data_IF_130678665215
#
_entry.id   IF_130678665215
#
_cell.length_a   1.000
_cell.length_b   1.000
_cell.length_c   1.000
_cell.angle_alpha   90.00
_cell.angle_beta   90.00
_cell.angle_gamma   90.00
#
_symmetry.space_group_name_H-M   'P 1'
#
loop_
_entity.id
_entity.type
_entity.pdbx_description
1 polymer ?
#
# COMPACT_ATOMS: atom_id res chain seq x y z
N UNK A 1 18.99 9.49 -3.67
CA UNK A 1 17.84 7.95 -3.18
C UNK A 1 17.27 7.59 -4.62
N UNK A 2 17.52 6.25 -5.52
CA UNK A 2 17.62 5.89 -6.72
C UNK A 2 16.72 4.49 -6.34
N UNK A 3 15.72 4.33 -7.44
CA UNK A 3 14.47 3.40 -7.28
C UNK A 3 14.83 2.42 -8.66
N UNK A 4 14.88 1.13 -8.73
CA UNK A 4 15.45 0.40 -9.48
C UNK A 4 13.98 -0.36 -9.90
N UNK A 5 13.31 0.00 -10.68
CA UNK A 5 11.82 -0.80 -11.15
C UNK A 5 12.02 -2.65 -11.51
N UNK A 6 12.99 -2.31 -12.36
CA UNK A 6 13.31 -4.09 -12.33
C UNK A 6 13.52 -4.81 -11.52
N UNK A 7 14.67 -4.61 -10.00
CA UNK A 7 14.29 -5.35 -8.96
C UNK A 7 13.75 -4.93 -8.08
N UNK A 8 13.14 -4.23 -7.84
CA UNK A 8 12.25 -3.56 -6.79
C UNK A 8 12.66 -3.31 -5.74
N UNK A 9 14.01 -2.67 -5.76
CA UNK A 9 15.02 -2.34 -5.02
C UNK A 9 15.39 -1.14 -4.55
N UNK A 10 15.23 0.03 -3.55
CA UNK A 10 15.49 1.11 -3.58
C UNK A 10 17.42 1.44 -2.84
N UNK A 11 17.89 2.15 -3.60
CA UNK A 11 19.70 2.61 -3.35
C UNK A 11 19.21 3.75 -2.81
N UNK A 12 20.18 3.84 -1.79
CA UNK A 12 20.65 5.05 -0.69
C UNK A 12 21.89 5.44 -0.73
N UNK A 13 22.65 6.32 -0.56
CA UNK A 13 23.37 6.14 0.56
C UNK A 13 23.31 7.28 1.75
N UNK A 14 22.80 6.50 2.55
CA UNK A 14 22.45 7.33 3.76
C UNK A 14 22.46 6.51 5.10
N UNK A 15 23.28 6.93 5.91
CA UNK A 15 23.07 6.48 7.05
C UNK A 15 21.41 5.94 7.84
N UNK A 16 20.97 4.99 8.36
CA UNK A 16 19.84 4.76 8.97
C UNK A 16 19.21 5.73 10.02
N UNK A 17 19.90 6.53 10.40
CA UNK A 17 19.69 7.81 11.34
C UNK A 17 18.91 9.13 10.56
N UNK A 18 19.51 9.31 9.27
CA UNK A 18 19.15 10.04 8.48
C UNK A 18 17.98 9.73 7.33
N UNK A 19 17.84 8.47 7.05
CA UNK A 19 16.87 8.02 6.54
C UNK A 19 15.69 8.13 7.41
N UNK A 20 15.70 7.85 8.45
CA UNK A 20 14.70 8.28 9.46
C UNK A 20 14.24 9.17 9.82
N UNK A 21 14.87 10.56 9.43
CA UNK A 21 14.93 12.04 9.60
C UNK A 21 14.13 12.46 8.44
N UNK A 22 14.22 11.95 7.07
CA UNK A 22 13.73 12.44 5.60
C UNK A 22 12.35 11.60 6.16
N UNK A 23 11.79 10.27 6.17
CA UNK A 23 10.80 9.62 6.39
C UNK A 23 9.84 10.50 7.44
N UNK A 24 10.05 11.32 7.87
CA UNK A 24 9.43 11.68 9.15
C UNK A 24 9.11 13.10 8.73
N UNK A 25 9.98 13.88 8.04
CA UNK A 25 10.02 15.17 7.04
C UNK A 25 8.75 15.17 6.04
N UNK A 26 7.88 16.21 6.60
CA UNK A 26 6.88 16.54 5.78
C UNK A 26 7.30 17.49 4.47
N UNK A 27 6.68 17.30 3.04
CA UNK A 27 7.26 17.42 1.85
C UNK A 27 6.45 18.80 1.90
N UNK A 28 7.35 20.28 1.17
CA UNK A 28 6.83 21.72 1.22
C UNK A 28 6.42 21.63 -0.38
N UNK A 29 5.90 22.82 -0.18
CA UNK A 29 5.70 23.26 -1.95
C UNK A 29 6.79 23.26 -2.56
N UNK A 30 8.39 23.36 -2.24
CA UNK A 30 9.11 24.07 -2.84
C UNK A 30 10.27 22.65 -3.35
N UNK A 31 9.48 21.13 -3.17
CA UNK A 31 10.40 20.12 -2.96
C UNK A 31 10.55 19.85 -4.13
N UNK A 32 11.75 19.43 -5.25
CA UNK A 32 11.72 19.33 -6.51
C UNK A 32 11.94 17.82 -6.44
N UNK A 33 11.47 17.06 -7.52
CA UNK A 33 11.76 15.41 -7.88
C UNK A 33 12.51 15.68 -9.20
N UNK A 34 13.23 15.49 -9.48
CA UNK A 34 14.42 15.08 -10.28
C UNK A 34 13.95 13.48 -10.91
N UNK A 35 13.89 13.50 -12.29
CA UNK A 35 14.38 12.16 -13.09
C UNK A 35 15.38 11.88 -13.54
N UNK A 36 15.77 11.18 -13.11
CA UNK A 36 17.52 10.60 -13.48
C UNK A 36 17.54 9.23 -14.22
N UNK A 37 18.66 9.67 -15.28
CA UNK A 37 18.98 8.55 -16.54
C UNK A 37 19.76 7.38 -15.59
N UNK A 38 18.99 6.46 -16.13
CA UNK A 38 19.54 4.80 -16.09
C UNK A 38 20.87 4.81 -15.44
N UNK A 39 21.62 5.56 -15.79
CA UNK A 39 23.33 5.32 -15.85
C UNK A 39 23.75 5.64 -14.76
N UNK A 40 23.26 6.27 -13.90
CA UNK A 40 23.26 6.95 -12.42
C UNK A 40 23.25 5.65 -11.65
N UNK A 41 21.92 4.87 -12.00
CA UNK A 41 21.52 4.04 -11.48
C UNK A 41 22.47 2.45 -11.36
N UNK A 42 23.24 2.01 -12.64
CA UNK A 42 24.07 1.33 -12.91
C UNK A 42 25.50 1.62 -12.06
N UNK A 43 25.91 3.03 -11.88
CA UNK A 43 26.93 3.20 -11.39
C UNK A 43 27.20 3.18 -9.02
N UNK A 44 25.55 3.38 -8.87
CA UNK A 44 25.15 2.91 -7.36
C UNK A 44 25.09 1.56 -7.53
N UNK A 45 24.63 1.24 -8.39
CA UNK A 45 24.75 -0.45 -7.87
C UNK A 45 26.40 -1.47 -8.42
N UNK A 46 26.98 -0.69 -8.49
CA UNK A 46 28.78 -0.95 -8.39
C UNK A 46 29.59 -0.81 -7.49
N UNK A 47 29.02 0.80 -6.48
CA UNK A 47 29.91 1.46 -5.46
C UNK A 47 29.32 0.81 -4.14
N UNK A 48 28.50 -0.37 -4.08
CA UNK A 48 28.23 -0.91 -2.19
C UNK A 48 27.09 0.00 -1.93
N UNK A 49 26.63 0.54 -2.84
CA UNK A 49 24.99 1.42 -1.80
C UNK A 49 24.29 0.28 -1.35
N UNK A 50 24.02 0.81 -0.03
CA UNK A 50 23.14 -0.02 0.63
C UNK A 50 21.75 0.15 -0.07
N UNK A 51 21.45 -0.96 -0.11
CA UNK A 51 19.97 -1.05 -0.56
C UNK A 51 18.85 -1.72 0.06
N UNK A 52 17.72 -1.54 -0.46
CA UNK A 52 16.12 -1.61 0.66
C UNK A 52 14.84 -2.21 0.02
N UNK A 53 14.49 -3.60 -0.37
CA UNK A 53 13.21 -3.60 -1.22
C UNK A 53 11.94 -2.59 -0.79
N UNK A 54 11.55 -2.33 -2.35
CA UNK A 54 10.69 -1.20 -2.18
C UNK A 54 9.17 -1.25 -1.32
N UNK A 55 8.75 -2.17 -1.42
CA UNK A 55 7.84 -2.44 -0.22
C UNK A 55 8.02 -2.20 1.05
N UNK A 56 9.13 -3.23 1.33
CA UNK A 56 9.95 -2.13 2.99
C UNK A 56 9.97 -1.03 3.31
N UNK A 57 10.84 -0.69 2.59
CA UNK A 57 10.50 0.80 2.86
C UNK A 57 9.50 1.48 2.24
N UNK A 58 8.68 1.10 1.62
CA UNK A 58 7.45 1.84 1.37
C UNK A 58 6.96 1.75 2.92
N UNK A 59 6.54 0.66 3.34
CA UNK A 59 6.23 0.16 4.77
C UNK A 59 6.20 0.91 6.15
N UNK A 60 8.06 0.82 6.20
CA UNK A 60 8.20 2.06 6.99
C UNK A 60 8.49 3.08 7.05
N UNK A 61 7.98 3.20 5.96
CA UNK A 61 7.76 5.40 5.85
C UNK A 61 6.41 5.30 5.95
N UNK A 62 5.65 4.69 5.25
CA UNK A 62 4.05 5.01 5.96
C UNK A 62 4.08 4.64 7.44
N UNK A 63 4.62 4.16 8.01
CA UNK A 63 4.49 3.42 9.71
C UNK A 63 5.02 5.14 10.53
N UNK A 64 6.57 5.70 10.18
CA UNK A 64 6.97 6.81 10.25
C UNK A 64 6.45 7.95 9.72
N UNK A 65 6.21 8.60 8.99
CA UNK A 65 5.23 9.50 8.49
C UNK A 65 3.84 9.64 8.78
N UNK A 66 3.11 8.36 8.82
CA UNK A 66 1.60 8.17 9.58
C UNK A 66 1.88 8.57 10.99
N UNK A 67 2.70 8.31 11.92
CA UNK A 67 2.27 8.74 13.16
C UNK A 67 1.19 8.43 13.90
N UNK A 68 0.42 7.25 13.60
CA UNK A 68 -0.89 7.45 13.98
C UNK A 68 -1.98 8.12 12.86
N UNK A 69 -1.58 8.93 12.07
CA UNK A 69 -2.62 10.03 11.79
C UNK A 69 -3.11 9.55 9.97
N UNK A 70 -3.80 9.76 9.53
CA UNK A 70 -4.51 9.55 7.67
C UNK A 70 -4.24 10.41 6.58
N UNK A 71 -4.33 9.76 5.81
CA UNK A 71 -3.69 10.75 4.45
C UNK A 71 -5.50 11.76 4.73
N UNK A 72 -5.42 12.45 4.49
CA UNK A 72 -6.49 13.86 4.27
C UNK A 72 -7.19 13.05 3.23
N UNK A 73 -8.60 13.07 3.35
CA UNK A 73 -9.61 12.59 2.25
C UNK A 73 -10.16 11.21 2.69
N UNK A 74 -9.25 10.31 3.81
CA UNK A 74 -9.00 8.94 3.87
C UNK A 74 -11.04 9.18 4.72
N UNK A 75 -11.79 8.48 3.68
CA UNK A 75 -13.40 8.29 5.04
C UNK A 75 -13.44 7.17 5.79
N UNK A 76 -12.91 7.47 7.22
CA UNK A 76 -13.03 6.92 8.58
C UNK A 76 -14.28 5.50 8.61
N UNK A 77 -15.63 5.72 7.96
CA UNK A 77 -16.60 4.81 7.87
C UNK A 77 -16.59 3.75 7.03
N UNK A 78 -16.15 4.49 5.59
CA UNK A 78 -15.80 3.08 4.33
C UNK A 78 -15.32 1.62 5.23
N UNK A 79 -15.65 1.15 4.90
CA UNK A 79 -15.35 -0.32 4.73
C UNK A 79 -13.62 -0.71 4.35
N UNK A 80 -12.78 -1.34 4.61
CA UNK A 80 -11.29 -1.38 3.95
C UNK A 80 -11.40 -3.22 4.41
N UNK A 81 -11.14 -3.69 2.77
CA UNK A 81 -11.01 -4.59 2.75
C UNK A 81 -9.18 -4.97 2.08
N UNK A 82 -8.98 -6.20 3.42
CA UNK A 82 -7.49 -6.61 2.98
C UNK A 82 -7.12 -7.68 1.32
N UNK A 83 -6.39 -7.18 0.37
CA UNK A 83 -6.20 -7.36 -0.61
C UNK A 83 -5.81 -9.15 -0.89
N UNK A 84 -4.31 -8.88 0.23
CA UNK A 84 -3.48 -9.65 0.41
C UNK A 84 -3.13 -9.86 1.72
N UNK A 85 -2.51 -10.91 2.16
CA UNK A 85 -2.06 -10.88 3.57
C UNK A 85 -0.15 -10.04 3.27
N UNK A 86 0.09 -9.30 4.34
CA UNK A 86 0.74 -8.71 4.12
C UNK A 86 2.75 -9.76 4.59
N UNK A 87 3.55 -9.86 3.96
CA UNK A 87 4.73 -10.71 4.12
C UNK A 87 5.35 -10.14 5.27
N UNK A 88 4.62 -10.81 6.94
CA UNK A 88 4.85 -9.91 8.18
C UNK A 88 6.15 -10.21 9.00
N UNK A 89 6.84 -11.51 8.23
CA UNK A 89 8.22 -11.43 8.28
C UNK A 89 9.38 -10.45 7.51
N UNK A 90 9.51 -10.00 6.65
CA UNK A 90 9.71 -8.93 6.28
C UNK A 90 9.77 -7.74 6.26
N UNK A 91 8.15 -7.68 7.40
CA UNK A 91 7.83 -6.17 7.64
C UNK A 91 8.26 -5.62 9.49
N UNK A 92 8.42 -4.32 9.36
CA UNK A 92 7.77 -4.13 11.08
C UNK A 92 6.41 -4.54 11.68
N UNK A 93 6.82 -4.89 12.51
CA UNK A 93 5.47 -5.85 13.61
C UNK A 93 5.63 -4.54 14.59
N UNK A 94 4.43 -4.30 14.59
CA UNK A 94 4.06 -3.31 15.74
C UNK A 94 3.21 -3.47 16.82
N UNK A 95 2.16 -3.01 18.02
CA UNK A 95 1.54 -3.47 18.50
C UNK A 95 0.02 -3.59 18.13
N UNK A 96 -0.62 -5.04 18.34
CA UNK A 96 -1.50 -5.24 17.66
C UNK A 96 -1.99 -5.08 16.20
N UNK A 97 -0.87 -5.11 15.09
CA UNK A 97 -0.47 -4.84 13.54
C UNK A 97 -1.06 -6.49 13.22
N UNK A 98 -1.19 -7.28 13.50
CA UNK A 98 -1.22 -9.17 13.24
C UNK A 98 -2.67 -8.87 13.88
N UNK A 99 -3.34 -8.74 14.83
CA UNK A 99 -4.28 -8.54 15.41
C UNK A 99 -5.39 -7.66 14.53
N UNK A 100 -4.94 -6.90 13.77
CA UNK A 100 -5.94 -5.63 13.03
C UNK A 100 -6.07 -6.64 12.02
N UNK A 101 -5.02 -7.21 10.81
CA UNK A 101 -4.72 -7.33 9.74
C UNK A 101 -5.58 -8.93 9.60
N UNK A 102 -5.87 -9.85 10.77
CA UNK A 102 -6.59 -10.87 11.30
C UNK A 102 -7.98 -10.71 11.09
N UNK A 103 -8.13 -9.56 11.37
CA UNK A 103 -9.91 -8.94 11.43
C UNK A 103 -9.96 -8.71 9.96
N UNK A 104 -9.11 -7.78 9.49
CA UNK A 104 -9.50 -7.86 8.10
C UNK A 104 -9.34 -8.64 6.83
N UNK A 105 -8.91 -9.66 6.92
CA UNK A 105 -8.45 -10.81 6.44
C UNK A 105 -9.81 -11.62 6.47
N UNK A 106 -10.76 -11.80 7.64
CA UNK A 106 -11.92 -12.47 7.92
C UNK A 106 -13.27 -11.80 7.25
N UNK A 107 -13.38 -10.01 7.39
CA UNK A 107 -14.12 -9.55 6.75
C UNK A 107 -13.67 -7.95 6.67
N UNK A 108 -14.48 -7.30 5.57
CA UNK A 108 -14.03 -6.07 5.56
C UNK A 108 -14.98 -5.20 6.37
N UNK A 109 -13.97 -4.00 6.98
CA UNK A 109 -14.19 -3.27 8.94
C UNK A 109 -14.00 -1.89 8.20
N UNK A 110 -14.23 -0.88 8.87
CA UNK A 110 -14.03 0.26 8.51
C UNK A 110 -13.10 0.64 9.92
N UNK A 111 -12.58 1.43 9.70
CA UNK A 111 -11.45 2.00 10.60
C UNK A 111 -11.34 2.58 11.86
N UNK A 112 -12.60 3.35 12.08
CA UNK A 112 -13.02 3.25 13.58
C UNK A 112 -13.98 2.08 14.08
N UNK A 113 -14.45 1.27 13.55
CA UNK A 113 -15.16 0.38 14.11
C UNK A 113 -14.17 -1.11 14.48
N UNK A 114 -13.07 -1.13 13.48
CA UNK A 114 -11.89 -1.80 14.07
C UNK A 114 -11.09 -1.12 15.21
N UNK A 115 -10.91 -0.57 15.59
CA UNK A 115 -10.68 0.22 16.61
C UNK A 115 -11.34 0.06 17.79
N UNK A 116 -12.85 0.10 17.61
CA UNK A 116 -13.62 0.13 18.89
C UNK A 116 -14.37 -1.63 19.14
N UNK A 117 -13.83 -2.77 18.17
CA UNK A 117 -14.50 -4.50 17.99
C UNK A 117 -13.22 -4.81 18.82
N UNK A 118 -11.92 -4.43 18.38
CA UNK A 118 -10.57 -4.71 19.15
C UNK A 118 -9.93 -3.77 20.58
N UNK A 119 -10.95 -3.03 20.85
CA UNK A 119 -10.38 -2.47 21.80
C UNK A 119 -9.48 -1.51 21.69
N UNK A 120 -8.59 -1.03 20.75
CA UNK A 120 -7.35 -0.94 20.39
C UNK A 120 -7.19 1.11 20.03
N UNK A 121 -6.35 1.89 20.92
CA UNK A 121 -6.48 3.37 20.17
C UNK A 121 -6.28 3.14 18.59
N UNK A 122 -7.17 3.99 18.11
CA UNK A 122 -7.29 4.04 16.64
C UNK A 122 -5.61 4.32 16.10
N UNK A 123 -4.93 5.09 16.21
CA UNK A 123 -3.21 4.97 15.99
C UNK A 123 -2.87 4.03 15.69
N UNK A 124 -3.07 2.80 16.19
CA UNK A 124 -2.82 1.65 15.85
C UNK A 124 -3.27 1.35 14.30
N UNK A 125 -4.71 1.30 14.52
CA UNK A 125 -5.45 0.92 13.24
C UNK A 125 -4.98 1.97 11.80
N UNK A 126 -4.88 3.11 12.22
CA UNK A 126 -4.83 3.81 11.05
C UNK A 126 -3.24 3.82 10.42
N UNK A 127 -2.35 3.52 11.39
CA UNK A 127 -0.77 3.17 11.21
C UNK A 127 -0.91 2.18 10.02
N UNK A 128 -1.27 1.31 10.98
CA UNK A 128 -1.53 -0.36 9.82
C UNK A 128 -2.46 0.03 8.39
N UNK A 129 -2.76 0.53 8.54
CA UNK A 129 -4.13 1.42 7.15
C UNK A 129 -2.98 2.13 6.08
N UNK A 130 -2.35 2.73 6.85
CA UNK A 130 -1.17 3.50 6.04
C UNK A 130 -0.43 2.82 5.30
N UNK A 131 0.48 1.65 5.96
CA UNK A 131 1.34 1.11 6.01
C UNK A 131 0.97 0.14 4.27
N UNK A 132 -0.39 -0.53 4.95
CA UNK A 132 -0.86 -1.59 4.07
C UNK A 132 -1.18 -0.85 2.56
N UNK A 133 -1.83 0.09 2.61
CA UNK A 133 -2.40 1.29 1.75
C UNK A 133 -1.05 1.52 0.40
N UNK A 134 -0.02 2.11 1.44
CA UNK A 134 1.38 2.50 0.83
C UNK A 134 1.87 1.29 -0.12
N UNK A 135 1.70 0.02 0.36
CA UNK A 135 2.01 -1.61 -0.68
C UNK A 135 0.86 -2.39 -1.65
N UNK A 136 -0.28 -1.50 -1.74
CA UNK A 136 -1.07 -1.72 -2.19
C UNK A 136 -2.05 -2.98 -1.42
N UNK A 137 -1.78 -3.95 -0.42
CA UNK A 137 -2.60 -4.52 0.61
C UNK A 137 -3.96 -4.44 0.91
N UNK A 138 -4.34 -3.06 0.98
CA UNK A 138 -5.41 -2.25 1.49
C UNK A 138 -6.62 -2.16 0.12
N UNK A 139 -7.86 -2.19 -0.09
CA UNK A 139 -8.79 -1.51 -0.96
C UNK A 139 -9.95 -1.10 -0.03
N UNK A 140 -10.10 0.49 -0.30
CA UNK A 140 -11.07 1.14 0.39
C UNK A 140 -12.51 0.97 -0.21
N UNK A 141 -13.82 0.28 -0.08
CA UNK A 141 -14.97 0.03 -0.52
C UNK A 141 -15.20 1.46 -0.32
N UNK A 142 -15.32 2.48 -0.67
CA UNK A 142 -16.07 3.65 -1.08
C UNK A 142 -17.63 3.06 -1.45
N UNK A 143 -18.59 3.46 -0.84
CA UNK A 143 -19.93 3.32 -1.43
C UNK A 143 -20.45 4.35 -2.51
N UNK A 144 -20.03 3.59 -3.76
CA UNK A 144 -20.75 3.97 -4.92
C UNK A 144 -21.68 4.28 -4.28
N UNK A 145 -22.52 5.32 -4.22
CA UNK A 145 -23.95 5.05 -4.81
C UNK A 145 -24.21 4.20 -6.03
N UNK A 146 -23.94 2.99 -6.01
CA UNK A 146 -24.15 2.29 -7.69
C UNK A 146 -25.90 2.78 -8.04
N UNK A 147 -25.70 3.94 -8.82
CA UNK A 147 -26.50 4.00 -10.03
C UNK A 147 -26.41 3.19 -10.50
N UNK A 148 -27.80 2.54 -10.15
CA UNK A 148 -28.65 1.08 -10.44
C UNK A 148 -27.73 0.87 -11.78
N UNK A 149 -26.50 -0.33 -11.85
CA UNK A 149 -26.69 -1.19 -13.31
C UNK A 149 -27.84 -1.13 -14.00
N UNK A 150 -28.48 -0.48 -15.22
CA UNK A 150 -29.33 -0.93 -15.54
C UNK A 150 -29.27 -2.14 -15.97
N UNK A 151 -29.90 -2.99 -15.60
CA UNK A 151 -29.83 -4.46 -16.14
C UNK A 151 -30.62 -4.82 -17.59
N UNK A 152 -29.51 -4.47 -18.44
CA UNK A 152 -29.59 -4.54 -19.98
C UNK A 152 -29.33 -6.46 -20.04
N UNK A 153 -30.11 -6.92 -20.52
CA UNK A 153 -31.17 -7.95 -20.80
C UNK A 153 -29.39 -8.35 -22.29
N UNK A 154 -29.29 -9.78 -22.12
CA UNK A 154 -28.68 -10.70 -22.91
C UNK A 154 -28.12 -9.92 -24.43
N UNK A 155 -26.74 -9.34 -24.54
CA UNK A 155 -25.98 -9.51 -26.03
C UNK A 155 -24.60 -9.63 -26.15
N UNK A 156 -24.27 -11.00 -26.09
CA UNK A 156 -23.01 -11.66 -25.80
C UNK A 156 -21.60 -10.87 -26.55
N UNK A 157 -20.63 -10.61 -25.45
CA UNK A 157 -19.25 -10.34 -25.53
C UNK A 157 -18.61 -11.35 -26.70
N UNK A 158 -17.59 -10.29 -27.35
CA UNK A 158 -16.53 -11.00 -28.08
C UNK A 158 -15.73 -12.14 -27.71
N UNK A 159 -16.08 -12.01 -26.66
CA UNK A 159 -14.78 -13.29 -25.75
C UNK A 159 -15.60 -14.20 -25.33
N UNK A 160 -16.83 -14.30 -25.38
CA UNK A 160 -17.75 -15.74 -24.96
C UNK A 160 -17.93 -16.31 -26.19
N UNK A 161 -17.85 -15.33 -27.19
CA UNK A 161 -18.05 -16.41 -28.74
C UNK A 161 -16.34 -16.88 -29.12
N UNK A 162 -15.62 -16.44 -28.75
CA UNK A 162 -13.98 -16.75 -28.83
C UNK A 162 -14.10 -18.07 -27.76
N UNK A 163 -14.41 -18.35 -26.49
CA UNK A 163 -13.85 -18.83 -25.71
C UNK A 163 -15.36 -20.28 -26.54
N UNK A 164 -16.02 -19.87 -26.72
CA UNK A 164 -17.08 -20.99 -27.44
C UNK A 164 -16.72 -21.95 -28.55
N UNK A 165 -15.85 -21.53 -29.30
CA UNK A 165 -15.26 -21.94 -30.41
C UNK A 165 -13.87 -22.85 -30.05
N UNK A 166 -13.42 -23.04 -28.80
CA UNK A 166 -12.38 -23.91 -28.62
C UNK A 166 -12.56 -25.55 -27.74
N UNK A 167 -13.86 -25.30 -27.56
CA UNK A 167 -14.16 -26.59 -26.87
C UNK A 167 -15.49 -27.78 -27.68
N UNK A 168 -15.23 -26.81 -28.89
CA UNK A 168 -16.30 -27.69 -29.53
C UNK A 168 -15.29 -28.49 -30.86
N UNK A 169 -15.49 -29.96 -30.23
CA UNK A 169 -14.57 -31.00 -30.83
C UNK A 169 -14.64 -30.76 -32.65
#
# INVERSE_FOLDING_TARGET
>A
MLFNNTNNLIYFDLDKQKLRLIQTTPIFENTSVSLVTLDLVKLAVQNNQTSIDYNVFLWDTAILASKGRIPKGTDLHSNVQMQFWPNFPKFKVFRHAIQIAALWSIKPESLLNTSRQLKIPQRYVFTLYCAMNAIGCAKVHTKTISVDEFKDIENGSLFSRIFSRFFKK
#
